data_IF_789423984601
#
_entry.id   IF_789423984601
#
_cell.length_a   1.000
_cell.length_b   1.000
_cell.length_c   1.000
_cell.angle_alpha   90.00
_cell.angle_beta   90.00
_cell.angle_gamma   90.00
#
_symmetry.space_group_name_H-M   'P 1'
#
loop_
_entity.id
_entity.type
_entity.pdbx_description
1 polymer ?
#
# COMPACT_ATOMS: atom_id res chain seq x y z
N UNK A 1 -4.63 -1.80 -17.21
CA UNK A 1 -4.23 -2.60 -16.94
C UNK A 1 -4.04 -1.96 -14.95
N UNK A 2 -4.08 -3.06 -13.84
CA UNK A 2 -3.29 -2.73 -13.12
C UNK A 2 -2.08 -2.64 -12.20
N UNK A 3 -1.20 -2.12 -11.67
CA UNK A 3 -0.18 -2.14 -11.21
C UNK A 3 0.22 -2.09 -9.62
N UNK A 4 0.91 -3.23 -9.22
CA UNK A 4 0.80 -3.25 -7.88
C UNK A 4 1.82 -3.07 -7.49
N UNK A 5 2.19 -1.99 -6.48
CA UNK A 5 3.74 -2.08 -5.97
C UNK A 5 3.52 -2.87 -4.64
N UNK A 6 4.76 -3.83 -4.37
CA UNK A 6 5.04 -4.23 -3.32
C UNK A 6 5.65 -3.53 -2.28
N UNK A 7 5.46 -3.52 -0.67
CA UNK A 7 6.25 -2.54 -0.10
C UNK A 7 6.27 -3.92 1.17
N UNK A 8 7.51 -3.94 1.64
CA UNK A 8 7.40 -4.70 2.61
C UNK A 8 7.94 -3.64 3.93
N UNK A 9 7.22 -3.93 5.22
CA UNK A 9 7.42 -3.77 6.37
C UNK A 9 7.99 -4.19 7.24
N UNK A 10 7.98 -4.25 8.73
CA UNK A 10 8.27 -4.51 9.50
C UNK A 10 7.13 -5.22 10.06
N UNK A 11 6.88 -6.78 10.76
CA UNK A 11 5.28 -6.69 11.45
C UNK A 11 5.09 -5.70 12.25
N UNK A 12 3.50 -6.00 12.57
CA UNK A 12 3.42 -4.85 13.21
C UNK A 12 1.80 -5.32 13.35
N UNK A 13 1.21 -5.43 14.51
CA UNK A 13 -0.38 -5.62 14.55
C UNK A 13 -1.02 -4.19 13.84
N UNK A 14 -1.95 -4.15 13.71
CA UNK A 14 -3.82 -3.37 13.65
C UNK A 14 -3.28 -2.84 12.02
N UNK A 15 -2.10 -3.21 11.47
CA UNK A 15 -2.21 -2.78 9.76
C UNK A 15 -3.75 -3.62 8.99
N UNK A 16 -4.57 -2.65 8.82
CA UNK A 16 -5.78 -3.04 8.03
C UNK A 16 -5.75 -2.63 6.33
N UNK A 17 -6.68 -3.13 5.49
CA UNK A 17 -6.95 -2.47 4.37
C UNK A 17 -7.60 -1.36 4.12
N UNK A 18 -8.08 -0.69 4.87
CA UNK A 18 -8.76 0.57 5.12
C UNK A 18 -7.36 1.72 5.42
N UNK A 19 -6.12 1.20 5.78
CA UNK A 19 -4.91 2.38 6.15
C UNK A 19 -4.60 2.16 4.44
N UNK A 20 -3.72 3.95 4.53
CA UNK A 20 -2.96 3.71 3.17
C UNK A 20 -1.31 3.77 3.74
N UNK A 21 -0.70 4.26 2.37
CA UNK A 21 1.02 4.10 2.68
C UNK A 21 1.12 5.14 2.23
N UNK A 22 1.51 6.49 2.70
CA UNK A 22 2.31 7.52 2.42
C UNK A 22 3.52 7.65 2.28
N UNK A 23 4.29 8.22 1.26
CA UNK A 23 6.11 8.16 0.68
C UNK A 23 6.25 8.38 -0.01
N UNK A 24 6.55 9.74 0.47
CA UNK A 24 7.25 10.90 -0.36
C UNK A 24 6.12 11.33 -0.97
N UNK A 25 5.97 11.86 -1.74
CA UNK A 25 4.75 12.74 -2.57
C UNK A 25 3.49 11.56 -2.89
N UNK A 26 3.97 10.02 -2.26
CA UNK A 26 3.12 9.14 -3.23
C UNK A 26 2.41 8.52 -2.12
N UNK A 27 1.04 8.39 -2.37
CA UNK A 27 -0.09 7.94 -1.60
C UNK A 27 -1.16 6.80 -2.47
N UNK A 28 -0.60 5.47 -1.47
CA UNK A 28 -0.88 4.12 -1.98
C UNK A 28 -2.17 3.45 -1.03
N UNK A 29 -3.36 3.10 -1.86
CA UNK A 29 -4.43 1.97 -0.93
C UNK A 29 -3.87 0.82 -0.94
N UNK A 30 -3.93 -0.21 0.29
CA UNK A 30 -3.24 -1.19 0.13
C UNK A 30 -4.55 -2.51 -0.01
N UNK A 31 -3.71 -2.97 -0.79
CA UNK A 31 -5.39 -3.93 -1.64
C UNK A 31 -4.88 -5.16 -0.85
N UNK A 32 -3.80 -5.98 -0.84
CA UNK A 32 -3.66 -7.44 0.13
C UNK A 32 -2.30 -7.05 1.01
N UNK A 33 -2.62 -7.82 2.03
CA UNK A 33 -1.50 -7.62 3.07
C UNK A 33 -0.89 -9.18 3.63
N UNK A 34 -0.28 -9.66 3.30
CA UNK A 34 0.91 -10.89 3.25
C UNK A 34 1.35 -10.84 4.75
N UNK A 35 1.36 -11.82 5.32
CA UNK A 35 2.02 -12.50 6.47
C UNK A 35 3.11 -13.44 5.58
N UNK A 36 4.47 -13.18 5.60
CA UNK A 36 5.40 -14.81 4.55
C UNK A 36 5.30 -15.54 5.83
N UNK A 37 4.86 -16.71 5.45
CA UNK A 37 5.03 -17.82 6.35
C UNK A 37 4.33 -18.15 7.72
N UNK A 38 3.69 -16.90 7.82
CA UNK A 38 3.22 -16.21 9.06
C UNK A 38 3.84 -16.09 10.42
N UNK A 39 5.26 -15.85 9.86
CA UNK A 39 5.94 -15.60 10.73
C UNK A 39 6.03 -14.41 12.03
N UNK A 40 5.20 -13.59 11.72
CA UNK A 40 5.21 -12.03 12.11
C UNK A 40 6.64 -11.51 12.22
N UNK A 41 7.41 -11.78 11.45
CA UNK A 41 8.52 -10.62 10.76
C UNK A 41 8.67 -9.73 9.93
N UNK A 42 7.81 -9.91 8.40
CA UNK A 42 7.08 -8.70 7.78
C UNK A 42 6.14 -8.88 7.24
N UNK A 43 6.01 -7.64 6.69
CA UNK A 43 4.39 -7.70 6.27
C UNK A 43 4.62 -7.45 4.43
N UNK A 44 4.45 -7.74 3.49
CA UNK A 44 4.28 -7.29 2.09
C UNK A 44 3.33 -6.54 1.94
N UNK A 45 2.58 -5.52 1.62
CA UNK A 45 1.54 -5.04 1.02
C UNK A 45 1.71 -4.15 -0.34
N UNK A 46 0.67 -5.22 -1.23
CA UNK A 46 0.08 -5.05 -1.89
C UNK A 46 -0.62 -3.76 -2.26
N UNK A 47 -0.07 -2.72 -3.08
CA UNK A 47 -0.84 -1.44 -3.29
C UNK A 47 -0.96 -0.92 -4.49
N UNK A 48 -1.81 -0.13 -4.63
CA UNK A 48 -2.07 0.32 -6.18
C UNK A 48 -1.98 2.03 -5.36
N UNK A 49 -1.28 2.98 -6.48
CA UNK A 49 -0.68 4.57 -6.25
C UNK A 49 -2.23 4.56 -6.75
N UNK A 50 -2.79 5.90 -5.55
CA UNK A 50 -3.54 7.01 -5.84
C UNK A 50 -3.08 7.94 -7.11
N UNK A 51 -3.96 8.09 -7.93
CA UNK A 51 -3.50 9.37 -8.51
C UNK A 51 -4.20 9.78 -8.94
N UNK A 52 -3.96 11.61 -8.26
CA UNK A 52 -4.64 12.61 -8.01
C UNK A 52 -4.47 13.41 -9.09
N UNK A 53 -3.27 13.94 -9.25
CA UNK A 53 -3.20 14.70 -10.09
C UNK A 53 -3.50 15.13 -11.11
N UNK A 54 -3.73 13.97 -12.22
CA UNK A 54 -4.94 14.45 -13.03
C UNK A 54 -5.95 15.14 -12.73
N UNK A 55 -6.82 14.76 -11.98
CA UNK A 55 -7.75 14.83 -11.55
C UNK A 55 -7.78 16.15 -11.50
N UNK A 56 -7.22 17.22 -11.50
CA UNK A 56 -7.10 18.23 -11.61
C UNK A 56 -7.18 18.30 -12.23
N UNK A 57 -6.64 18.46 -12.93
CA UNK A 57 -6.54 19.01 -14.04
C UNK A 57 -6.92 19.33 -14.73
N UNK A 58 -7.48 19.22 -14.46
CA UNK A 58 -8.25 19.63 -14.86
C UNK A 58 -8.56 20.06 -14.44
N UNK A 59 -8.32 20.12 -13.90
CA UNK A 59 -9.28 20.65 -12.84
C UNK A 59 -9.32 21.08 -13.45
#
# INVERSE_FOLDING_TARGET
DTEYSKITIRWRPGITHDMKVKYQDHLYDIDTIVDPYMRHESLELYCTEEIRGQDNEQG
#
